data_IF_371923906258
#
_entry.id   IF_371923906258
#
_cell.length_a   1.000
_cell.length_b   1.000
_cell.length_c   1.000
_cell.angle_alpha   90.00
_cell.angle_beta   90.00
_cell.angle_gamma   90.00
#
_symmetry.space_group_name_H-M   'P 1'
#
loop_
_entity.id
_entity.type
_entity.pdbx_description
1 polymer ?
#
# COMPACT_ATOMS: atom_id res chain seq x y z
N UNK A 1 21.61 -8.76 -17.05
CA UNK A 1 21.02 -9.61 -15.53
C UNK A 1 19.54 -8.95 -14.42
N UNK A 2 18.78 -10.13 -15.17
CA UNK A 2 17.56 -9.48 -14.29
C UNK A 2 17.52 -9.54 -12.51
N UNK A 3 17.08 -8.42 -12.43
CA UNK A 3 17.23 -7.88 -10.98
C UNK A 3 16.46 -8.36 -10.39
N UNK A 4 16.27 -9.71 -9.49
CA UNK A 4 15.56 -10.31 -8.72
C UNK A 4 15.00 -9.52 -7.82
N UNK A 5 14.17 -9.03 -8.39
CA UNK A 5 13.09 -8.54 -7.20
C UNK A 5 12.77 -9.33 -5.92
N UNK A 6 13.33 -9.20 -4.30
CA UNK A 6 12.63 -10.54 -3.68
C UNK A 6 11.18 -10.75 -3.82
N UNK A 7 10.72 -12.11 -3.54
CA UNK A 7 9.23 -12.22 -3.48
C UNK A 7 8.75 -10.92 -2.27
N UNK A 8 8.12 -10.11 -2.43
CA UNK A 8 7.87 -9.20 -1.80
C UNK A 8 6.63 -9.74 -0.98
N UNK A 9 6.65 -9.53 0.31
CA UNK A 9 4.77 -9.71 1.44
C UNK A 9 4.07 -8.72 0.53
N UNK A 10 2.54 -9.66 0.65
CA UNK A 10 2.15 -9.34 0.56
C UNK A 10 0.54 -8.81 1.87
N UNK A 11 0.32 -7.87 1.83
CA UNK A 11 -0.83 -7.43 3.15
C UNK A 11 -2.42 -8.24 2.81
N UNK A 12 -2.94 -8.62 3.59
CA UNK A 12 -4.20 -9.24 3.61
C UNK A 12 -5.50 -8.92 2.43
N UNK A 13 -5.05 -6.89 2.41
CA UNK A 13 -5.81 -6.44 1.25
C UNK A 13 -5.26 -6.37 0.06
N UNK A 14 -4.31 -7.04 -0.53
CA UNK A 14 -3.85 -7.09 -1.66
C UNK A 14 -4.24 -7.43 -3.00
N UNK A 15 -5.22 -8.06 -2.67
CA UNK A 15 -6.15 -8.51 -3.65
C UNK A 15 -7.28 -7.46 -4.47
N UNK A 16 -7.59 -6.57 -3.27
CA UNK A 16 -8.62 -5.46 -3.38
C UNK A 16 -7.40 -4.17 -4.22
N UNK A 17 -6.44 -4.42 -3.52
CA UNK A 17 -5.56 -2.92 -4.10
C UNK A 17 -5.30 -3.19 -6.00
N UNK A 18 -4.93 -4.57 -5.75
CA UNK A 18 -4.82 -4.63 -7.33
C UNK A 18 -6.18 -4.35 -8.21
N UNK A 19 -6.89 -4.79 -7.68
CA UNK A 19 -8.78 -4.82 -8.46
C UNK A 19 -9.25 -3.53 -8.08
N UNK A 20 -8.63 -2.30 -7.15
CA UNK A 20 -8.67 -1.12 -7.54
C UNK A 20 -7.72 -0.04 -8.17
N UNK A 21 -6.81 -0.69 -8.76
CA UNK A 21 -5.84 -0.52 -9.40
C UNK A 21 -5.02 0.66 -8.93
N UNK A 22 -4.43 0.53 -7.74
CA UNK A 22 -3.10 0.47 -6.80
C UNK A 22 -2.24 0.29 -7.58
N UNK A 23 -1.01 1.45 -8.01
CA UNK A 23 0.59 1.75 -7.56
C UNK A 23 0.87 0.93 -6.44
N UNK A 24 1.72 -0.37 -7.25
CA UNK A 24 2.06 -1.12 -5.92
C UNK A 24 3.65 -0.62 -6.60
N UNK A 25 4.10 -0.75 -4.98
CA UNK A 25 5.71 -0.54 -4.82
C UNK A 25 6.60 -1.20 -3.65
N UNK A 26 7.96 -1.39 -3.92
CA UNK A 26 8.05 -2.21 -2.30
C UNK A 26 8.61 -0.80 -1.65
N UNK A 27 8.39 -1.58 -0.43
CA UNK A 27 8.38 -0.63 0.90
C UNK A 27 8.79 -1.58 1.86
N UNK A 28 9.75 -1.37 2.66
CA UNK A 28 10.18 -2.59 3.82
C UNK A 28 10.12 -3.94 3.51
N UNK A 29 10.35 -4.70 2.33
CA UNK A 29 9.67 -5.92 2.16
C UNK A 29 8.44 -5.88 1.31
N UNK A 30 7.28 -5.14 1.84
CA UNK A 30 6.59 -5.61 1.09
C UNK A 30 5.84 -4.47 -0.26
N UNK A 31 4.61 -5.58 -0.65
CA UNK A 31 4.28 -4.81 -1.81
C UNK A 31 3.13 -3.94 -1.27
N UNK A 32 3.33 -3.07 -1.41
CA UNK A 32 2.23 -1.51 -1.08
C UNK A 32 1.59 -0.77 -1.47
N UNK A 33 0.46 -0.58 -1.67
CA UNK A 33 -0.26 1.00 -2.41
C UNK A 33 0.34 2.06 -1.79
N UNK A 34 1.37 2.54 -3.20
CA UNK A 34 1.92 4.01 -3.13
C UNK A 34 0.40 5.10 -3.75
N UNK A 35 -0.33 4.77 -4.42
CA UNK A 35 -1.44 5.83 -4.73
C UNK A 35 -2.44 4.81 -5.64
N UNK A 36 -3.72 5.04 -5.61
CA UNK A 36 -4.81 4.78 -6.73
C UNK A 36 -5.33 5.79 -7.65
N UNK A 37 -5.41 7.49 -7.29
CA UNK A 37 -6.36 8.32 -8.39
C UNK A 37 -4.91 9.54 -7.97
N UNK A 38 -3.61 9.57 -7.28
CA UNK A 38 -2.97 10.11 -7.31
C UNK A 38 -2.50 10.72 -6.23
N UNK A 39 -1.76 11.19 -5.66
CA UNK A 39 -1.19 11.63 -4.25
C UNK A 39 -1.52 12.96 -3.98
N UNK A 40 -1.76 14.17 -4.48
CA UNK A 40 -2.29 15.28 -4.05
C UNK A 40 -3.96 14.73 -3.79
N UNK A 41 -4.66 14.29 -4.94
CA UNK A 41 -6.31 14.22 -5.04
C UNK A 41 -6.28 12.88 -3.53
N UNK A 42 -5.43 12.09 -3.37
CA UNK A 42 -5.66 11.20 -1.96
C UNK A 42 -5.31 12.27 -0.88
N UNK A 43 -4.43 12.81 -0.69
CA UNK A 43 -3.90 13.66 0.43
C UNK A 43 -5.17 15.13 0.65
N UNK A 44 -5.85 15.36 -0.30
CA UNK A 44 -6.84 16.52 -0.24
C UNK A 44 -8.61 15.56 -0.26
N UNK A 45 -8.54 14.57 -0.52
CA UNK A 45 -9.50 13.48 0.39
C UNK A 45 -9.51 12.86 2.11
N UNK A 46 -8.20 12.86 2.57
CA UNK A 46 -7.90 13.12 3.40
C UNK A 46 -8.11 14.13 4.33
N UNK A 47 -7.47 15.78 4.04
CA UNK A 47 -7.56 16.62 4.35
C UNK A 47 -9.05 17.47 4.77
N UNK A 48 -9.76 16.87 3.56
CA UNK A 48 -11.06 17.58 3.47
C UNK A 48 -12.02 16.89 3.59
N UNK A 49 -12.35 15.21 3.97
CA UNK A 49 -13.21 14.06 4.01
C UNK A 49 -12.65 12.83 5.05
N UNK A 50 -12.75 11.92 4.35
CA UNK A 50 -11.57 10.79 4.89
C UNK A 50 -11.28 10.04 3.91
N UNK A 51 -10.05 9.61 4.54
CA UNK A 51 -8.92 8.41 3.92
C UNK A 51 -9.13 7.04 4.71
N UNK A 52 -8.87 6.29 3.49
CA UNK A 52 -8.90 4.98 4.03
C UNK A 52 -7.17 4.55 3.88
N UNK A 53 -6.61 3.82 4.86
CA UNK A 53 -5.12 3.22 4.63
C UNK A 53 -4.81 1.94 5.13
N UNK A 54 -4.52 1.43 4.13
CA UNK A 54 -3.65 -0.43 4.69
C UNK A 54 -2.37 -0.16 5.23
N UNK A 55 -2.07 -0.10 6.54
CA UNK A 55 -1.14 -0.58 7.65
C UNK A 55 -0.60 -1.91 8.07
N UNK A 56 -1.32 -2.56 7.52
CA UNK A 56 -1.19 -4.16 7.59
C UNK A 56 0.19 -4.38 7.89
N UNK A 57 1.01 -3.77 7.28
CA UNK A 57 2.38 -4.27 6.92
C UNK A 57 3.19 -3.89 8.75
N UNK A 58 2.56 -3.02 9.30
CA UNK A 58 3.14 -2.55 10.92
C UNK A 58 3.01 -4.00 11.87
N UNK A 59 4.06 -4.25 12.60
CA UNK A 59 3.92 -4.68 14.06
C UNK A 59 3.31 -4.74 15.06
N UNK A 60 2.82 -5.32 15.70
CA UNK A 60 1.91 -5.34 16.60
C UNK A 60 2.22 -5.89 17.63
N UNK A 61 2.39 -4.74 18.62
CA UNK A 61 2.84 -5.69 19.97
C UNK A 61 1.66 -5.84 21.14
N UNK A 62 1.66 -7.40 22.04
CA UNK A 62 1.30 -7.58 23.00
C UNK A 62 1.53 -6.95 24.21
N UNK A 63 1.11 -6.42 25.39
CA UNK A 63 1.47 -7.02 26.67
C UNK A 63 0.65 -6.97 27.77
#
# INVERSE_FOLDING_TARGET
>A
MADTIPDLLTSPLNARHVALGAKLAAFGGWSMPLEYTGSVKEHTAVRAGVGVFDVSHLGKAVV
#
